data_IF_007266302118
#
_entry.id   IF_007266302118
#
_cell.length_a   1.000
_cell.length_b   1.000
_cell.length_c   1.000
_cell.angle_alpha   90.00
_cell.angle_beta   90.00
_cell.angle_gamma   90.00
#
_symmetry.space_group_name_H-M   'P 1'
#
loop_
_entity.id
_entity.type
_entity.pdbx_description
1 polymer ?
#
# COMPACT_ATOMS: atom_id res chain seq x y z
N UNK A 1 6.60 11.74 19.76
CA UNK A 1 7.35 10.94 18.77
C UNK A 1 6.52 10.32 17.78
N UNK A 2 5.34 9.80 17.90
CA UNK A 2 4.34 9.41 16.77
C UNK A 2 4.51 10.46 15.28
N UNK A 3 4.81 11.69 15.51
CA UNK A 3 4.94 12.75 14.26
C UNK A 3 6.05 12.61 13.96
N UNK A 4 7.44 12.06 14.23
CA UNK A 4 8.86 12.38 13.65
C UNK A 4 8.31 10.73 12.73
N UNK A 5 7.71 9.88 13.22
CA UNK A 5 7.72 8.99 12.04
C UNK A 5 6.57 9.36 11.22
N UNK A 6 5.30 10.08 11.16
CA UNK A 6 4.75 10.37 10.00
C UNK A 6 5.45 11.43 9.41
N UNK A 7 6.28 12.52 9.90
CA UNK A 7 6.87 13.00 9.03
C UNK A 7 8.24 12.18 7.66
N UNK A 8 9.06 11.09 8.46
CA UNK A 8 9.86 10.64 8.33
C UNK A 8 9.12 9.43 6.67
N UNK A 9 8.22 8.69 7.31
CA UNK A 9 7.49 8.33 6.21
C UNK A 9 6.62 9.52 5.07
N UNK A 10 6.45 10.72 4.94
CA UNK A 10 6.52 11.52 3.95
C UNK A 10 7.28 11.82 3.36
N UNK A 11 8.74 12.03 3.79
CA UNK A 11 10.43 12.11 2.78
C UNK A 11 10.25 10.75 2.38
N UNK A 12 10.17 9.80 2.67
CA UNK A 12 9.97 8.31 1.90
C UNK A 12 9.28 7.84 1.15
N UNK A 13 8.05 8.26 1.32
CA UNK A 13 6.94 8.32 0.47
C UNK A 13 7.48 9.34 -1.32
N UNK A 14 8.02 10.85 -0.26
CA UNK A 14 8.25 11.52 -2.14
C UNK A 14 9.06 11.11 -2.20
N UNK A 15 10.84 10.60 -1.62
CA UNK A 15 11.50 9.57 -2.78
C UNK A 15 10.82 8.79 -3.36
N UNK A 16 10.45 7.92 -2.97
CA UNK A 16 10.03 6.87 -3.68
C UNK A 16 8.87 7.05 -5.05
N UNK A 17 8.23 8.08 -5.12
CA UNK A 17 7.12 8.92 -5.80
C UNK A 17 8.27 9.18 -6.75
N UNK A 18 9.01 10.25 -6.93
CA UNK A 18 10.16 10.88 -7.72
C UNK A 18 10.59 9.77 -8.17
N UNK A 19 11.53 8.87 -7.75
CA UNK A 19 12.00 7.84 -8.55
C UNK A 19 11.18 7.47 -9.79
N UNK A 20 10.09 6.77 -8.79
CA UNK A 20 8.97 5.92 -9.55
C UNK A 20 8.09 6.99 -11.06
N UNK A 21 7.90 7.61 -10.28
CA UNK A 21 7.22 9.03 -11.77
C UNK A 21 8.50 9.22 -12.64
N UNK A 22 9.63 9.67 -12.03
CA UNK A 22 10.65 9.97 -13.56
C UNK A 22 10.92 8.70 -13.82
N UNK A 23 11.10 7.64 -13.47
CA UNK A 23 11.53 6.50 -14.19
C UNK A 23 10.22 5.77 -15.58
N UNK A 24 8.96 5.93 -14.96
CA UNK A 24 8.05 5.41 -15.53
C UNK A 24 6.91 6.72 -15.89
N UNK A 25 6.65 7.80 -15.93
CA UNK A 25 5.96 8.70 -16.38
C UNK A 25 6.32 10.02 -16.91
N UNK A 26 7.85 10.57 -16.57
CA UNK A 26 8.37 11.75 -16.80
C UNK A 26 7.62 12.82 -16.29
N UNK A 27 6.85 12.89 -15.33
CA UNK A 27 5.58 13.54 -14.69
C UNK A 27 5.88 13.69 -12.93
N UNK A 28 6.45 15.50 -12.59
CA UNK A 28 6.65 15.61 -11.23
C UNK A 28 5.30 14.87 -10.54
N UNK A 29 5.66 14.32 -9.40
CA UNK A 29 4.77 14.04 -8.28
C UNK A 29 4.29 15.16 -7.47
N UNK A 30 3.17 14.88 -7.49
CA UNK A 30 2.27 16.34 -6.85
C UNK A 30 2.52 15.99 -5.12
N UNK A 31 2.49 17.12 -3.92
CA UNK A 31 2.35 16.75 -3.12
C UNK A 31 1.18 16.03 -2.00
N UNK A 32 -0.05 15.96 -2.90
CA UNK A 32 -1.33 15.48 -2.67
C UNK A 32 -0.99 13.95 -2.69
N UNK A 33 -0.36 13.47 -4.10
CA UNK A 33 0.49 12.21 -4.27
C UNK A 33 1.25 11.65 -3.24
N UNK A 34 1.49 12.76 -2.73
CA UNK A 34 2.69 12.07 -1.37
C UNK A 34 2.09 11.64 -0.04
N UNK A 35 1.41 12.42 -0.38
CA UNK A 35 0.35 12.38 0.84
C UNK A 35 -0.72 11.45 0.86
N UNK A 36 -1.08 11.15 -0.41
CA UNK A 36 -2.15 9.85 -0.59
C UNK A 36 -1.07 8.34 -0.22
N UNK A 37 0.14 8.52 -0.76
CA UNK A 37 0.87 7.41 -0.30
C UNK A 37 1.16 7.14 1.03
N UNK A 38 1.86 8.32 1.83
CA UNK A 38 1.72 8.27 3.46
C UNK A 38 0.58 7.99 4.02
N UNK A 39 -0.51 8.07 3.80
CA UNK A 39 -2.01 7.86 4.61
C UNK A 39 -1.82 6.45 4.09
N UNK A 40 -1.79 6.04 3.14
CA UNK A 40 -1.70 4.62 2.58
C UNK A 40 -0.99 3.74 3.30
N UNK A 41 0.54 4.15 3.56
CA UNK A 41 1.57 3.30 4.34
C UNK A 41 0.94 3.07 5.49
N UNK A 42 0.79 4.77 6.31
CA UNK A 42 0.06 3.89 7.90
C UNK A 42 -0.97 3.76 7.86
N UNK A 43 -1.94 3.20 7.00
CA UNK A 43 -3.09 2.22 6.80
C UNK A 43 -2.83 0.91 7.03
N UNK A 44 -1.79 0.61 5.76
CA UNK A 44 -1.39 -1.17 5.98
C UNK A 44 -0.30 -1.28 7.15
N UNK A 45 0.59 -0.22 7.69
CA UNK A 45 1.26 -0.40 8.92
C UNK A 45 0.65 -0.46 10.35
N UNK A 46 -0.66 0.18 10.22
CA UNK A 46 -1.86 -0.01 11.04
C UNK A 46 -2.13 -1.41 11.41
N UNK A 47 -2.98 -2.27 10.17
CA UNK A 47 -3.46 -3.25 9.67
C UNK A 47 -2.22 -4.22 9.74
N UNK A 48 -0.97 -4.21 9.75
CA UNK A 48 0.17 -5.50 9.86
C UNK A 48 0.58 -5.23 12.01
N UNK A 49 0.27 -3.83 12.47
CA UNK A 49 0.33 -3.94 14.08
C UNK A 49 -0.73 -4.66 14.31
N UNK A 50 -2.13 -4.52 13.77
CA UNK A 50 -3.07 -5.32 14.72
C UNK A 50 -2.99 -6.44 13.86
N UNK A 51 -2.47 -7.21 12.74
CA UNK A 51 -2.32 -8.56 12.19
C UNK A 51 -1.30 -8.92 13.16
N UNK A 52 0.03 -8.50 13.89
CA UNK A 52 1.01 -9.21 14.61
C UNK A 52 0.95 -8.75 16.01
N UNK A 53 -0.35 -7.44 16.62
CA UNK A 53 -0.15 -7.77 18.06
C UNK A 53 -1.49 -8.53 18.04
N UNK A 54 -2.36 -9.30 17.73
CA UNK A 54 -3.34 -10.15 17.76
C UNK A 54 -3.44 -11.70 17.30
N UNK A 55 -1.75 -12.08 16.91
CA UNK A 55 -1.33 -12.98 16.15
C UNK A 55 -0.15 -13.57 17.15
N UNK A 56 -0.31 -14.00 18.07
CA UNK A 56 0.10 -15.43 18.76
C UNK A 56 0.55 -16.14 17.62
N UNK A 57 0.11 -16.66 16.64
CA UNK A 57 0.06 -17.58 15.91
C UNK A 57 0.50 -17.18 14.38
N UNK A 58 1.59 -17.85 13.97
CA UNK A 58 1.87 -17.89 12.44
C UNK A 58 1.53 -17.60 11.56
N UNK A 59 0.37 -18.65 11.92
CA UNK A 59 -0.43 -19.88 10.84
C UNK A 59 -1.61 -18.96 10.47
N UNK A 60 -2.08 -17.64 11.33
CA UNK A 60 -3.33 -16.82 11.00
C UNK A 60 -3.17 -15.61 9.87
N UNK A 61 -1.46 -15.25 10.41
CA UNK A 61 -0.80 -14.57 9.70
C UNK A 61 -0.76 -14.84 7.93
N UNK A 62 -0.10 -15.88 7.92
CA UNK A 62 -0.48 -16.82 6.61
C UNK A 62 -1.51 -17.27 5.83
N UNK A 63 -2.36 -17.69 6.29
CA UNK A 63 -4.24 -17.55 6.36
C UNK A 63 -4.44 -15.75 5.92
N UNK A 64 -4.30 -15.23 6.44
CA UNK A 64 -5.10 -14.12 6.31
C UNK A 64 -4.01 -13.17 4.65
N UNK A 65 -2.79 -13.18 5.02
CA UNK A 65 -1.90 -12.93 3.76
C UNK A 65 -2.50 -13.59 2.34
N UNK A 66 -2.90 -15.24 2.62
CA UNK A 66 -2.99 -16.00 1.28
C UNK A 66 -4.43 -14.87 1.15
N UNK A 67 -5.54 -14.83 2.07
CA UNK A 67 -7.20 -14.47 1.82
C UNK A 67 -7.21 -13.27 1.07
N UNK A 68 -6.21 -12.18 1.31
CA UNK A 68 -5.77 -10.94 0.96
C UNK A 68 -5.47 -10.81 -0.42
N UNK A 69 -4.54 -11.90 -0.71
CA UNK A 69 -3.76 -12.49 -2.12
C UNK A 69 -4.93 -13.29 -3.36
N UNK A 70 -5.59 -13.78 -2.59
CA UNK A 70 -7.00 -14.61 -3.48
C UNK A 70 -8.14 -13.76 -3.99
N UNK A 71 -8.48 -12.56 -2.69
CA UNK A 71 -9.54 -11.61 -2.81
C UNK A 71 -8.76 -10.54 -4.21
N UNK A 72 -7.39 -10.22 -4.07
CA UNK A 72 -7.07 -9.45 -4.77
C UNK A 72 -6.77 -9.83 -6.14
N UNK A 73 -6.28 -11.08 -6.48
CA UNK A 73 -6.67 -11.76 -7.49
C UNK A 73 -7.74 -11.98 -8.52
N UNK A 74 -8.59 -12.31 -7.58
CA UNK A 74 -10.16 -12.33 -7.94
C UNK A 74 -10.71 -10.60 -8.62
N UNK A 75 -10.35 -9.93 -7.62
CA UNK A 75 -11.28 -8.35 -7.81
C UNK A 75 -10.27 -8.19 -9.22
N UNK A 76 -9.03 -8.63 -9.60
CA UNK A 76 -8.37 -8.26 -10.80
C UNK A 76 -8.72 -9.03 -12.01
N UNK A 77 -9.07 -9.72 -11.76
CA UNK A 77 -10.11 -11.01 -12.94
C UNK A 77 -10.96 -10.58 -13.33
N UNK A 78 -12.18 -9.83 -12.40
CA UNK A 78 -13.18 -9.20 -12.66
C UNK A 78 -13.16 -7.95 -13.37
N UNK A 79 -12.13 -6.48 -13.12
CA UNK A 79 -11.61 -6.09 -13.54
C UNK A 79 -11.18 -6.17 -15.30
N UNK A 80 -10.30 -7.07 -14.99
CA UNK A 80 -9.59 -7.34 -16.77
C UNK A 80 -11.05 -7.90 -17.49
N UNK A 81 -11.76 -8.49 -16.68
CA UNK A 81 -13.10 -9.16 -17.81
C UNK A 81 -14.28 -7.85 -17.95
N UNK A 82 -13.95 -6.60 -17.26
CA UNK A 82 -15.07 -5.34 -17.75
C UNK A 82 -13.94 -4.65 -18.98
N UNK A 83 -13.00 -4.62 -18.97
CA UNK A 83 -12.14 -3.89 -19.69
C UNK A 83 -11.77 -4.05 -21.04
N UNK A 84 -12.03 -5.77 -20.91
CA UNK A 84 -12.02 -6.43 -22.06
C UNK A 84 -13.61 -6.45 -22.91
N UNK A 85 -14.46 -6.74 -22.43
CA UNK A 85 -15.77 -6.44 -23.08
C UNK A 85 -16.54 -4.77 -23.30
N UNK A 86 -15.58 -4.09 -22.99
CA UNK A 86 -15.72 -2.56 -23.59
C UNK A 86 -15.13 -1.88 -25.03
#
# INVERSE_FOLDING_TARGET
>A
MFIYWVIGLGVISSLILNWSFKKFLNIKPTFTDTMILTLFLLGVGYLFEVLFKYQSDPFVALMTIIISLILAFRRYKEIKKIIVQS
#
